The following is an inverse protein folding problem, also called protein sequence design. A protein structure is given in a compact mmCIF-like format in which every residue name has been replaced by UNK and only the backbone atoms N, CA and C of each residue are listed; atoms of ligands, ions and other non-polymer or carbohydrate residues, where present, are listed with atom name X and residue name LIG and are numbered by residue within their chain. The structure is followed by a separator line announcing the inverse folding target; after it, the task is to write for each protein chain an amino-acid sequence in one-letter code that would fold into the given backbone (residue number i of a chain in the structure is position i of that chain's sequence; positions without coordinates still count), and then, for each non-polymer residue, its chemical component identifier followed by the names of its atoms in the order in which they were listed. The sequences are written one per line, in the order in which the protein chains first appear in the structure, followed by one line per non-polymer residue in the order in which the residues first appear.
data_IF_843197537643
#
_entry.id   IF_843197537643
#
_cell.length_a   1.000
_cell.length_b   1.000
_cell.length_c   1.000
_cell.angle_alpha   90.00
_cell.angle_beta   90.00
_cell.angle_gamma   90.00
#
_symmetry.space_group_name_H-M   'P 1'
#
loop_
_entity.id
_entity.type
_entity.pdbx_description
1 polymer ?
#
# COMPACT_ATOMS: atom_id res chain seq x y z
N UNK A 1 7.23 8.90 19.20
CA UNK A 1 7.99 9.81 18.40
C UNK A 1 7.52 10.91 19.35
N UNK A 2 5.94 11.32 19.67
CA UNK A 2 5.27 13.13 20.04
C UNK A 2 6.11 13.07 21.31
N UNK A 3 6.67 12.02 22.06
CA UNK A 3 7.73 12.37 23.70
C UNK A 3 8.28 12.54 23.72
N UNK A 4 9.47 12.06 22.57
CA UNK A 4 11.07 12.45 22.36
C UNK A 4 10.66 13.81 21.46
N UNK A 5 9.78 14.23 20.85
CA UNK A 5 9.73 15.46 20.02
C UNK A 5 9.23 16.38 20.88
N UNK A 6 8.18 16.56 21.54
CA UNK A 6 8.39 17.45 22.77
C UNK A 6 9.56 17.71 23.67
N UNK A 7 10.25 16.44 24.18
CA UNK A 7 11.61 16.71 25.15
C UNK A 7 12.98 16.60 23.82
N UNK A 8 12.29 17.39 23.08
CA UNK A 8 13.61 18.29 21.83
C UNK A 8 14.73 17.17 21.65
N UNK A 9 14.10 15.92 21.76
CA UNK A 9 15.22 14.52 21.77
C UNK A 9 15.72 14.00 20.65
N UNK A 10 14.84 13.99 19.68
CA UNK A 10 14.71 13.23 18.19
C UNK A 10 15.93 13.34 17.65
N UNK A 11 16.53 14.15 17.59
CA UNK A 11 17.63 13.85 16.34
C UNK A 11 19.01 13.23 17.54
N UNK A 12 18.89 13.10 18.84
CA UNK A 12 19.71 12.35 18.94
C UNK A 12 19.47 10.86 19.54
N UNK A 13 18.07 10.54 18.78
CA UNK A 13 18.02 9.28 19.35
C UNK A 13 17.99 8.62 17.78
N UNK A 14 19.27 8.09 17.62
CA UNK A 14 19.42 7.09 16.76
C UNK A 14 19.40 5.82 15.83
N UNK A 15 18.61 5.52 17.32
CA UNK A 15 17.93 3.91 17.49
C UNK A 15 16.44 3.96 17.21
N UNK A 16 15.66 4.76 17.74
CA UNK A 16 15.21 5.02 17.52
C UNK A 16 14.20 5.82 15.93
N UNK A 17 14.95 6.84 15.32
CA UNK A 17 14.87 7.18 13.90
C UNK A 17 15.50 5.96 12.89
N UNK A 18 15.86 4.93 13.37
CA UNK A 18 16.30 3.76 12.75
C UNK A 18 14.88 2.80 12.31
N UNK A 19 13.98 2.34 13.68
CA UNK A 19 12.82 2.07 14.00
C UNK A 19 12.15 2.85 12.94
N UNK A 20 11.87 3.61 12.96
CA UNK A 20 10.66 4.64 12.27
C UNK A 20 11.20 3.82 10.65
N UNK A 21 12.27 3.60 10.24
CA UNK A 21 12.32 3.58 8.82
C UNK A 21 11.75 2.03 8.32
N UNK A 22 11.90 0.87 9.50
CA UNK A 22 11.70 -0.14 9.24
C UNK A 22 9.88 -0.10 9.23
N UNK A 23 9.30 0.46 10.14
CA UNK A 23 8.05 0.72 10.91
C UNK A 23 6.73 1.24 9.63
N UNK A 24 7.67 1.81 8.41
CA UNK A 24 7.10 2.65 7.48
C UNK A 24 6.47 1.84 6.69
N UNK A 25 6.48 0.16 6.40
CA UNK A 25 5.42 -0.13 5.64
C UNK A 25 4.09 -0.83 6.52
N UNK A 26 4.74 -1.00 7.82
CA UNK A 26 3.04 -1.16 9.00
C UNK A 26 2.30 -1.11 8.54
N UNK A 27 1.98 1.01 8.23
CA UNK A 27 0.32 0.97 8.28
C UNK A 27 -0.05 0.34 7.10
N UNK A 28 0.56 0.34 5.86
CA UNK A 28 -0.06 -0.51 4.67
C UNK A 28 -0.89 -1.60 4.49
N UNK A 29 0.72 -2.87 5.46
CA UNK A 29 0.28 -4.29 5.68
C UNK A 29 -1.26 -4.53 6.49
N UNK A 30 -1.36 -3.15 7.71
CA UNK A 30 -2.34 -3.07 8.53
C UNK A 30 -3.72 -2.77 7.68
N UNK A 31 -3.43 -1.71 7.10
CA UNK A 31 -4.83 -1.56 5.70
C UNK A 31 -5.03 -2.73 5.06
N UNK A 32 -4.02 -3.39 3.93
CA UNK A 32 -4.83 -4.61 3.26
C UNK A 32 -5.30 -6.00 4.61
N UNK A 33 -4.55 -5.86 5.46
CA UNK A 33 -5.40 -6.80 6.25
C UNK A 33 -6.59 -6.45 6.81
N UNK A 34 -6.90 -5.47 7.30
CA UNK A 34 -8.28 -4.68 7.68
C UNK A 34 -9.25 -5.22 6.09
N UNK A 35 -8.75 -4.91 5.37
CA UNK A 35 -9.33 -4.76 4.01
C UNK A 35 -9.93 -6.58 3.93
N UNK A 36 -9.00 -7.37 3.86
CA UNK A 36 -9.07 -8.75 3.96
C UNK A 36 -10.21 -9.71 5.01
N UNK A 37 -9.59 -9.05 6.03
CA UNK A 37 -10.59 -9.11 7.19
C UNK A 37 -12.24 -8.86 7.14
N UNK A 38 -12.28 -7.67 6.47
CA UNK A 38 -13.99 -7.37 5.89
C UNK A 38 -14.57 -7.69 5.11
N UNK A 39 -13.62 -8.25 3.38
CA UNK A 39 -14.14 -9.03 2.54
C UNK A 39 -14.20 -10.18 2.80
N UNK A 40 -13.23 -10.96 3.63
CA UNK A 40 -13.27 -12.68 4.06
C UNK A 40 -14.58 -12.94 5.00
N UNK A 41 -14.29 -12.05 5.91
CA UNK A 41 -15.90 -11.82 7.01
C UNK A 41 -16.97 -12.05 6.37
N UNK A 42 -17.68 -11.54 5.44
CA UNK A 42 -18.67 -11.61 4.59
C UNK A 42 -18.53 -12.54 3.61
N UNK A 43 -17.49 -13.25 3.95
CA UNK A 43 -17.99 -14.90 2.73
C UNK A 43 -18.89 -15.66 3.70
N UNK A 44 -20.24 -16.31 3.47
CA UNK A 44 -20.10 -16.31 1.73
C UNK A 44 -21.30 -15.61 0.99
N UNK A 45 -21.25 -14.77 1.11
CA UNK A 45 -22.56 -14.09 0.56
C UNK A 45 -21.73 -12.21 -0.04
N UNK A 46 -22.46 -12.13 -1.12
CA UNK A 46 -21.94 -11.03 -1.73
C UNK A 46 -22.75 -9.81 -1.39
N UNK A 47 -24.22 -9.88 -1.25
CA UNK A 47 -25.05 -9.38 -0.73
C UNK A 47 -25.60 -10.24 0.33
N UNK A 48 -25.45 -9.73 1.65
CA UNK A 48 -26.30 -10.43 2.63
C UNK A 48 -27.51 -10.86 2.67
N UNK A 49 -27.62 -12.52 3.04
CA UNK A 49 -29.07 -13.18 2.55
C UNK A 49 -29.16 -12.75 1.14
N UNK A 50 -28.87 -12.51 0.29
CA UNK A 50 -29.76 -12.07 -0.86
C UNK A 50 -29.17 -12.75 -2.17
N UNK A 51 -27.93 -12.68 -2.00
CA UNK A 51 -26.79 -13.08 -3.23
C UNK A 51 -25.60 -13.71 -2.88
N UNK A 52 -25.64 -14.80 -3.03
CA UNK A 52 -24.02 -16.32 -2.64
C UNK A 52 -22.99 -15.45 -3.75
N UNK A 53 -21.55 -15.99 -3.29
CA UNK A 53 -20.14 -15.70 -3.78
C UNK A 53 -20.54 -17.13 -5.15
N UNK A 54 -20.79 -17.77 -4.60
CA UNK A 54 -21.35 -19.15 -5.60
C UNK A 54 -21.93 -19.08 -6.92
N UNK A 55 -23.40 -17.97 -6.43
CA UNK A 55 -24.17 -18.08 -7.57
C UNK A 55 -24.02 -16.83 -8.41
N UNK A 56 -22.97 -15.99 -8.33
CA UNK A 56 -22.69 -14.56 -8.87
C UNK A 56 -21.47 -14.98 -9.96
N UNK A 57 -20.99 -16.11 -10.12
CA UNK A 57 -19.90 -16.41 -11.03
C UNK A 57 -20.69 -16.55 -12.61
N UNK A 58 -20.17 -15.38 -13.30
CA UNK A 58 -20.42 -15.41 -14.96
C UNK A 58 -20.32 -16.44 -15.66
N UNK A 59 -21.77 -16.88 -16.16
CA UNK A 59 -21.79 -18.21 -17.04
C UNK A 59 -21.15 -18.50 -18.60
N UNK A 60 -20.67 -16.95 -18.96
CA UNK A 60 -20.53 -17.03 -20.48
C UNK A 60 -18.77 -16.71 -20.44
N UNK A 61 -18.43 -16.52 -19.53
CA UNK A 61 -16.55 -16.49 -19.69
C UNK A 61 -16.00 -17.62 -18.93
N UNK A 62 -14.97 -18.25 -20.12
CA UNK A 62 -14.26 -19.34 -19.65
C UNK A 62 -13.42 -19.14 -19.03
N UNK A 63 -12.82 -20.25 -18.12
CA UNK A 63 -11.59 -19.83 -17.00
C UNK A 63 -10.49 -19.72 -17.47
N UNK A 64 -9.93 -20.19 -18.97
CA UNK A 64 -9.27 -19.46 -19.69
C UNK A 64 -9.12 -17.99 -19.39
N UNK A 65 -10.39 -17.25 -20.25
CA UNK A 65 -10.30 -15.60 -20.16
C UNK A 65 -10.05 -15.34 -18.94
N UNK A 66 -10.51 -15.47 -18.10
CA UNK A 66 -10.52 -14.58 -16.46
C UNK A 66 -9.01 -15.33 -16.20
N UNK A 67 -8.51 -16.20 -16.39
CA UNK A 67 -6.98 -16.68 -16.09
C UNK A 67 -6.00 -15.74 -16.98
N UNK A 68 -6.16 -15.63 -18.00
CA UNK A 68 -5.55 -14.29 -19.34
C UNK A 68 -5.34 -13.21 -18.85
N UNK A 69 -6.26 -12.48 -18.29
CA UNK A 69 -6.93 -11.38 -17.51
C UNK A 69 -6.24 -11.22 -16.55
N UNK A 70 -6.63 -12.11 -15.90
CA UNK A 70 -5.72 -11.97 -14.26
C UNK A 70 -4.15 -12.08 -14.46
N UNK A 71 -3.49 -12.91 -15.19
CA UNK A 71 -2.34 -12.63 -15.64
C UNK A 71 -1.82 -11.14 -16.22
N UNK A 72 -2.92 -11.38 -16.74
CA UNK A 72 -1.96 -9.75 -18.33
C UNK A 72 -2.17 -8.61 -16.93
N UNK A 73 -3.33 -7.99 -15.97
CA UNK A 73 -3.57 -7.13 -15.17
C UNK A 73 -2.47 -7.26 -14.11
N UNK A 74 -1.86 -8.67 -13.65
CA UNK A 74 -1.22 -8.61 -12.31
C UNK A 74 0.84 -8.14 -12.99
N UNK A 75 0.66 -8.73 -14.27
CA UNK A 75 1.60 -8.31 -14.95
C UNK A 75 1.82 -6.40 -14.81
N UNK A 76 1.22 -6.22 -15.30
CA UNK A 76 0.82 -4.57 -15.39
C UNK A 76 0.79 -4.12 -14.27
N UNK A 77 0.44 -4.44 -12.90
CA UNK A 77 0.67 -4.15 -12.08
C UNK A 77 1.92 -4.36 -11.39
N UNK A 78 2.20 -5.17 -11.53
CA UNK A 78 3.86 -5.53 -11.00
C UNK A 78 4.90 -4.45 -12.15
N UNK A 79 5.24 -4.47 -13.14
CA UNK A 79 5.92 -3.39 -13.90
C UNK A 79 5.49 -2.00 -13.36
N UNK A 80 3.73 -1.45 -13.17
CA UNK A 80 3.96 -0.12 -12.38
C UNK A 80 4.15 0.20 -10.80
N UNK A 81 4.55 -0.84 -10.42
CA UNK A 81 5.24 -1.00 -9.23
C UNK A 81 6.73 -0.84 -9.11
N UNK A 82 7.17 -1.55 -10.25
CA UNK A 82 9.02 -1.15 -10.31
C UNK A 82 8.98 -0.07 -10.87
N UNK A 83 8.46 0.51 -11.90
CA UNK A 83 8.20 1.51 -11.95
C UNK A 83 8.44 2.47 -11.02
N UNK A 84 7.01 2.81 -10.15
CA UNK A 84 6.90 3.56 -8.89
C UNK A 84 8.13 3.11 -7.61
N UNK A 85 8.80 2.38 -7.38
CA UNK A 85 9.92 2.13 -6.54
C UNK A 85 11.12 2.65 -7.18
N UNK A 86 11.58 2.52 -8.42
CA UNK A 86 12.76 2.97 -9.18
C UNK A 86 12.26 4.54 -8.58
N UNK A 87 11.25 5.40 -9.32
CA UNK A 87 10.79 6.54 -9.45
C UNK A 87 11.04 7.06 -8.03
N UNK A 88 10.48 6.66 -6.77
CA UNK A 88 10.53 6.56 -5.40
C UNK A 88 12.07 6.77 -4.58
N UNK A 89 12.51 5.74 -5.52
CA UNK A 89 14.08 5.76 -4.87
C UNK A 89 15.09 6.92 -5.82
N UNK A 90 14.49 7.03 -6.92
CA UNK A 90 15.40 8.29 -7.75
C UNK A 90 14.98 9.74 -6.87
N UNK A 91 13.99 9.99 -6.25
CA UNK A 91 13.31 10.95 -5.54
C UNK A 91 14.00 11.14 -3.82
N UNK A 92 14.23 9.87 -3.37
CA UNK A 92 14.25 10.22 -1.83
C UNK A 92 15.95 9.85 -2.21
N UNK A 93 16.66 9.64 -3.06
CA UNK A 93 18.25 9.74 -3.04
C UNK A 93 18.06 11.18 -3.73
N UNK A 94 17.75 11.96 -4.37
CA UNK A 94 17.85 13.45 -5.03
C UNK A 94 17.89 14.72 -3.18
N UNK A 95 17.03 13.59 -2.41
CA UNK A 95 16.56 14.84 -1.31
C UNK A 95 15.70 15.98 -1.63
N UNK A 96 15.20 16.92 -0.87
CA UNK A 96 14.88 17.75 -1.65
C UNK A 96 15.75 19.21 -1.87
N UNK A 97 15.14 19.52 -3.37
CA UNK A 97 15.76 20.38 -4.04
C UNK A 97 16.07 21.40 -2.94
N UNK A 98 16.84 22.81 -3.25
CA UNK A 98 16.82 23.37 -2.62
C UNK A 98 15.42 24.80 -2.81
N UNK A 99 14.33 24.13 -2.93
CA UNK A 99 13.19 25.10 -3.12
C UNK A 99 12.68 25.26 -2.21
N UNK A 100 12.77 25.70 -0.94
CA UNK A 100 12.18 26.50 -0.01
C UNK A 100 12.83 26.83 0.83
N UNK A 101 13.88 28.37 -0.17
CA UNK A 101 14.64 29.07 0.58
C UNK A 101 13.88 30.67 0.37
N UNK A 102 13.34 31.04 -0.87
CA UNK A 102 13.11 31.65 -1.63
C UNK A 102 11.78 32.85 -1.11
N UNK A 103 11.13 32.16 0.25
CA UNK A 103 9.90 32.93 0.37
C UNK A 103 9.93 33.48 1.81
N UNK A 104 10.82 33.76 2.38
CA UNK A 104 10.78 34.88 3.90
C UNK A 104 12.68 35.22 3.81
N UNK A 105 11.90 36.56 2.77
CA UNK A 105 12.49 38.11 2.77
C UNK A 105 11.66 39.10 3.56
#
# INVERSE_FOLDING_TARGET
GVFLAWRRRLGGSRRYLRLLLYVSPLPLVACELGWITAEVGRQPWIVYRMLRTADAISRTVSASEVLTSLVTFSLIYVVLLAVYLVGLRYVINRGPAEAVMVEVK
#
